data_IF_795236020076
#
_entry.id   IF_795236020076
#
_cell.length_a   1.000
_cell.length_b   1.000
_cell.length_c   1.000
_cell.angle_alpha   90.00
_cell.angle_beta   90.00
_cell.angle_gamma   90.00
#
_symmetry.space_group_name_H-M   'P 1'
#
loop_
_entity.id
_entity.type
_entity.pdbx_description
1 polymer ?
#
# COMPACT_ATOMS: atom_id res chain seq x y z
N UNK A 1 7.57 0.43 9.42
CA UNK A 1 6.41 0.58 8.52
C UNK A 1 4.80 0.49 9.33
N UNK A 2 5.00 -0.25 10.28
CA UNK A 2 3.43 0.00 10.77
C UNK A 2 3.22 1.04 11.57
N UNK A 3 4.38 1.71 12.78
CA UNK A 3 4.31 3.12 13.11
C UNK A 3 3.77 4.30 12.14
N UNK A 4 4.23 3.97 11.14
CA UNK A 4 4.16 5.42 10.00
C UNK A 4 2.90 5.24 9.43
N UNK A 5 2.40 4.12 8.86
CA UNK A 5 0.67 4.30 8.32
C UNK A 5 -0.11 4.89 8.95
N UNK A 6 -0.11 4.33 10.84
CA UNK A 6 -1.01 4.69 11.00
C UNK A 6 -0.65 6.64 11.53
N UNK A 7 0.72 7.05 11.72
CA UNK A 7 0.49 8.57 11.76
C UNK A 7 0.11 9.24 10.62
N UNK A 8 0.07 8.78 9.18
CA UNK A 8 -0.89 9.39 8.41
C UNK A 8 -2.28 9.24 8.12
N UNK A 9 -2.72 8.51 9.70
CA UNK A 9 -4.29 8.09 9.82
C UNK A 9 -4.67 7.14 8.68
N UNK A 10 -3.71 5.92 8.09
CA UNK A 10 -3.65 5.21 7.41
C UNK A 10 -4.21 4.18 8.72
N UNK A 11 -4.99 3.08 7.70
CA UNK A 11 -5.65 1.92 8.51
C UNK A 11 -5.39 0.46 7.51
N UNK A 12 -4.68 -0.25 8.26
CA UNK A 12 -4.08 -1.30 7.39
C UNK A 12 -6.20 -2.66 7.76
N UNK A 13 -6.51 -2.67 6.38
CA UNK A 13 -7.45 -3.32 5.70
C UNK A 13 -6.79 -4.70 5.45
N UNK A 14 -6.15 -5.10 4.93
CA UNK A 14 -5.35 -6.31 4.82
C UNK A 14 -3.83 -6.50 4.49
N UNK A 15 -2.59 -7.40 4.74
CA UNK A 15 -1.54 -6.98 4.62
C UNK A 15 -0.98 -8.79 4.64
N UNK A 16 -0.77 -9.47 3.33
CA UNK A 16 -0.33 -10.15 3.07
C UNK A 16 -0.76 -11.34 4.02
N UNK A 17 -2.30 -11.90 4.36
CA UNK A 17 -3.24 -12.70 4.49
C UNK A 17 -3.02 -13.59 3.39
N UNK A 18 -4.35 -14.49 3.49
CA UNK A 18 -4.37 -15.51 2.29
C UNK A 18 -5.31 -15.29 1.30
N UNK A 19 -4.35 -15.15 0.07
CA UNK A 19 -5.57 -14.63 -0.85
C UNK A 19 -6.10 -15.63 -1.69
N UNK A 20 -7.52 -16.03 -2.07
CA UNK A 20 -7.91 -16.58 -2.65
C UNK A 20 -8.54 -16.40 -4.03
N UNK A 21 -7.46 -15.94 -5.14
CA UNK A 21 -7.76 -15.63 -7.05
C UNK A 21 -9.28 -16.00 -7.60
N UNK A 22 -9.57 -15.46 -7.85
CA UNK A 22 -11.16 -16.37 -8.98
C UNK A 22 -10.99 -15.98 -9.59
N UNK A 23 -10.45 -14.66 -10.32
CA UNK A 23 -9.88 -14.18 -12.19
C UNK A 23 -8.53 -13.77 -12.17
N UNK A 24 -8.02 -14.22 -13.22
CA UNK A 24 -6.63 -13.19 -13.04
C UNK A 24 -6.02 -12.83 -14.66
N UNK A 25 -6.72 -12.71 -15.39
CA UNK A 25 -6.93 -12.18 -17.16
C UNK A 25 -5.62 -11.46 -17.21
N UNK A 26 -5.93 -10.18 -16.23
CA UNK A 26 -5.58 -8.65 -16.15
C UNK A 26 -3.92 -8.90 -15.44
N UNK A 27 -3.69 -9.10 -14.46
CA UNK A 27 -2.80 -9.47 -13.16
C UNK A 27 -3.04 -10.65 -12.49
N UNK A 28 -2.00 -11.08 -12.12
CA UNK A 28 -1.99 -12.16 -10.63
C UNK A 28 -1.31 -11.63 -9.64
N UNK A 29 -1.58 -11.10 -8.74
CA UNK A 29 -1.02 -10.74 -7.45
C UNK A 29 -0.22 -12.11 -6.66
N UNK A 30 0.57 -11.92 -5.78
CA UNK A 30 1.13 -13.07 -5.06
C UNK A 30 1.05 -12.43 -3.35
N UNK A 31 1.04 -10.81 -3.41
CA UNK A 31 0.49 -10.63 -1.99
C UNK A 31 0.14 -9.61 -1.67
N UNK A 32 -0.91 -8.88 -1.06
CA UNK A 32 -1.36 -7.69 -1.02
C UNK A 32 -1.32 -7.14 0.31
N UNK A 33 -1.01 -5.33 0.14
CA UNK A 33 -1.39 -4.95 1.34
C UNK A 33 -2.44 -3.94 0.47
N UNK A 34 -3.34 -3.88 1.83
CA UNK A 34 -4.38 -2.51 1.36
C UNK A 34 -4.31 -1.84 2.94
N UNK A 35 -5.05 -0.46 2.44
CA UNK A 35 -4.46 0.65 3.41
C UNK A 35 -6.17 1.53 3.24
N UNK A 36 -6.52 1.68 3.79
CA UNK A 36 -7.72 2.99 3.83
C UNK A 36 -6.80 4.03 4.55
N UNK A 37 -6.71 5.19 3.89
CA UNK A 37 -7.23 6.46 4.37
C UNK A 37 -7.88 7.40 4.36
N UNK A 38 -7.84 8.37 5.33
CA UNK A 38 -9.68 9.44 4.97
C UNK A 38 -9.73 10.39 3.79
N UNK A 39 -8.69 9.91 3.12
CA UNK A 39 -8.83 10.89 1.48
C UNK A 39 -8.16 10.38 0.99
N UNK A 40 -7.76 10.39 -0.55
CA UNK A 40 -6.70 9.97 -1.74
C UNK A 40 -5.77 11.45 -1.53
N UNK A 41 -6.15 12.50 -0.85
CA UNK A 41 -5.06 13.68 -1.03
C UNK A 41 -4.01 12.76 0.39
N UNK A 42 -4.69 12.17 1.43
CA UNK A 42 -3.99 11.96 2.58
C UNK A 42 -3.05 10.91 1.98
N UNK A 43 -3.47 9.64 1.79
CA UNK A 43 -3.04 8.73 1.09
C UNK A 43 -1.57 9.33 -0.31
N UNK A 44 -1.87 10.16 -0.71
CA UNK A 44 -0.11 11.26 -1.91
C UNK A 44 0.37 11.95 -0.37
N UNK A 45 0.16 12.23 0.87
CA UNK A 45 0.91 12.72 1.75
C UNK A 45 1.49 12.12 2.24
N UNK A 46 0.98 10.95 2.53
CA UNK A 46 1.69 9.56 2.83
C UNK A 46 2.82 9.16 1.65
N UNK A 47 2.53 8.76 1.18
CA UNK A 47 3.51 8.62 -0.34
C UNK A 47 4.54 9.42 -0.34
N UNK A 48 4.32 10.77 -0.61
CA UNK A 48 5.35 11.88 -0.26
C UNK A 48 6.15 12.00 0.73
N UNK A 49 5.61 11.77 1.68
CA UNK A 49 6.31 11.69 2.79
C UNK A 49 7.75 11.12 3.34
N UNK A 50 8.56 12.16 3.66
CA UNK A 50 10.34 11.55 3.27
C UNK A 50 10.24 10.26 4.10
N UNK A 51 9.88 9.91 5.23
CA UNK A 51 9.71 8.80 5.93
C UNK A 51 9.46 7.90 5.26
N UNK A 52 8.54 7.84 4.47
CA UNK A 52 7.88 7.02 3.37
C UNK A 52 9.29 6.90 2.46
N UNK A 53 9.19 7.69 1.04
CA UNK A 53 10.88 7.40 0.57
C UNK A 53 11.35 7.04 1.09
N UNK A 54 12.23 7.37 2.23
CA UNK A 54 13.60 6.19 2.70
C UNK A 54 12.74 4.93 2.70
N UNK A 55 11.78 4.50 3.35
CA UNK A 55 11.21 3.42 3.59
C UNK A 55 10.73 2.62 1.89
N UNK A 56 11.09 3.57 1.22
CA UNK A 56 10.54 2.75 -0.31
C UNK A 56 11.84 2.52 -1.35
N UNK A 57 12.92 3.10 -0.77
CA UNK A 57 13.86 2.88 -1.41
C UNK A 57 14.31 0.93 -0.98
N UNK A 58 14.40 0.91 0.56
CA UNK A 58 14.91 -0.22 0.71
C UNK A 58 13.67 -1.58 0.31
N UNK A 59 12.51 -0.92 0.10
CA UNK A 59 11.31 -1.79 -0.44
C UNK A 59 11.85 -2.16 -1.90
N UNK A 60 12.34 -0.78 -2.51
CA UNK A 60 12.49 -1.48 -4.15
C UNK A 60 13.11 -2.65 -4.22
N UNK A 61 14.89 -2.45 -3.23
CA UNK A 61 15.51 -3.42 -3.46
C UNK A 61 15.53 -4.39 -3.27
N UNK A 62 14.02 -4.67 -2.25
CA UNK A 62 13.78 -5.77 -1.85
C UNK A 62 13.08 -6.72 -2.74
N UNK A 63 12.36 -5.98 -3.30
CA UNK A 63 10.90 -6.92 -4.05
C UNK A 63 10.49 -6.00 -5.10
N UNK A 64 10.07 -6.68 -6.59
CA UNK A 64 8.88 -5.97 -7.31
C UNK A 64 8.06 -6.09 -6.86
N UNK A 65 7.05 -4.33 -6.96
CA UNK A 65 5.66 -4.44 -6.48
C UNK A 65 5.40 -3.07 -7.07
N UNK A 66 3.72 -3.77 -7.46
CA UNK A 66 3.01 -2.33 -7.96
C UNK A 66 2.01 -2.01 -6.85
N UNK A 67 2.29 -0.71 -6.94
CA UNK A 67 1.75 0.68 -6.04
C UNK A 67 0.56 1.41 -6.46
N UNK A 68 -0.51 1.73 -6.18
CA UNK A 68 -1.64 2.27 -6.97
C UNK A 68 -2.22 3.11 -5.53
N UNK A 69 -2.89 4.66 -5.76
CA UNK A 69 -3.61 4.87 -5.28
C UNK A 69 -5.03 5.01 -5.60
N UNK A 70 -6.26 4.91 -5.36
CA UNK A 70 -7.55 4.07 -6.04
C UNK A 70 -8.84 5.54 -5.10
N UNK A 71 -9.48 6.58 -5.63
CA UNK A 71 -10.37 7.12 -4.61
C UNK A 71 -11.75 6.03 -4.45
N UNK A 72 -12.15 6.14 -3.63
CA UNK A 72 -13.56 5.59 -3.12
C UNK A 72 -14.19 6.22 -3.50
N UNK A 73 -15.67 5.71 -3.45
CA UNK A 73 -17.17 6.22 -3.66
C UNK A 73 -17.27 7.37 -2.44
#
# INVERSE_FOLDING_TARGET
>A
AKPLVEKYGGEYLARGGQLTVKESKLWTPTRMVLIRFPSAADAETFYHSDEYQEVLQIGLQSANRTLFILEGL
#
